data_IF_158514910910
#
_entry.id   IF_158514910910
#
_cell.length_a   1.000
_cell.length_b   1.000
_cell.length_c   1.000
_cell.angle_alpha   90.00
_cell.angle_beta   90.00
_cell.angle_gamma   90.00
#
_symmetry.space_group_name_H-M   'P 1'
#
loop_
_entity.id
_entity.type
_entity.pdbx_description
1 polymer ?
#
# COMPACT_ATOMS: atom_id res chain seq x y z
N UNK A 1 45.99 -12.06 17.65
CA UNK A 1 44.54 -10.80 17.53
C UNK A 1 44.65 -10.95 16.13
N UNK A 2 43.45 -11.14 16.26
CA UNK A 2 42.36 -11.07 14.79
C UNK A 2 41.61 -9.76 14.37
N UNK A 3 42.39 -8.74 14.32
CA UNK A 3 41.85 -7.77 13.61
C UNK A 3 40.68 -7.41 12.39
N UNK A 4 39.20 -7.95 12.76
CA UNK A 4 38.50 -8.12 11.46
C UNK A 4 38.47 -6.95 11.23
N UNK A 5 38.51 -6.16 9.99
CA UNK A 5 38.13 -5.08 9.69
C UNK A 5 36.04 -4.67 9.05
N UNK A 6 35.67 -4.34 10.01
CA UNK A 6 34.15 -4.40 9.43
C UNK A 6 34.10 -2.90 10.37
N UNK A 7 33.43 -2.19 10.61
CA UNK A 7 32.50 -1.75 11.18
C UNK A 7 31.41 -2.21 12.14
N UNK A 8 31.78 -3.02 13.48
CA UNK A 8 30.69 -3.61 14.33
C UNK A 8 29.84 -2.60 14.50
N UNK A 9 28.29 -2.93 13.94
CA UNK A 9 27.63 -1.66 14.22
C UNK A 9 27.22 -1.84 15.44
N UNK A 10 27.50 -1.17 16.30
CA UNK A 10 27.18 -0.30 18.04
C UNK A 10 25.35 -0.97 18.43
N UNK A 11 25.36 -1.90 19.10
CA UNK A 11 24.15 -1.95 19.60
C UNK A 11 23.17 -1.31 19.30
N UNK A 12 23.46 0.11 19.88
CA UNK A 12 22.77 1.42 20.02
C UNK A 12 22.83 2.03 18.22
N UNK A 13 23.11 1.81 17.51
CA UNK A 13 23.25 2.43 16.32
C UNK A 13 21.84 1.27 15.64
N UNK A 14 22.51 0.07 15.52
CA UNK A 14 21.54 -1.35 15.37
C UNK A 14 19.84 -1.10 15.96
N UNK A 15 19.72 -1.02 16.99
CA UNK A 15 18.42 -0.51 17.09
C UNK A 15 17.75 -0.03 16.63
N UNK A 16 18.76 1.50 16.55
CA UNK A 16 18.02 2.50 15.98
C UNK A 16 17.69 2.49 14.45
N UNK A 17 18.58 1.91 13.57
CA UNK A 17 18.22 1.75 12.43
C UNK A 17 17.04 0.86 12.17
N UNK A 18 16.72 -0.36 12.94
CA UNK A 18 16.01 -1.12 13.12
C UNK A 18 14.18 -0.84 13.05
N UNK A 19 14.08 0.18 13.99
CA UNK A 19 13.24 0.89 14.66
C UNK A 19 12.44 1.77 13.65
N UNK A 20 13.73 2.70 13.08
CA UNK A 20 13.66 3.58 12.19
C UNK A 20 13.37 3.22 11.12
N UNK A 21 13.62 2.18 10.89
CA UNK A 21 13.23 1.57 8.73
C UNK A 21 11.48 1.48 8.93
N UNK A 22 11.28 2.51 8.58
CA UNK A 22 9.79 2.98 7.37
C UNK A 22 9.72 2.75 5.98
N UNK A 23 8.95 2.45 4.95
CA UNK A 23 8.81 2.22 3.83
C UNK A 23 9.18 3.58 3.19
N UNK A 24 9.45 3.48 2.10
CA UNK A 24 9.87 5.41 1.08
C UNK A 24 8.87 4.98 0.33
N UNK A 25 8.57 6.50 0.13
CA UNK A 25 7.27 6.99 -0.69
C UNK A 25 7.35 5.94 -1.87
N UNK A 26 6.56 5.49 -2.43
CA UNK A 26 6.52 4.94 -3.41
C UNK A 26 6.92 3.46 -3.86
N UNK A 27 8.11 3.18 -2.19
CA UNK A 27 8.53 1.73 -2.07
C UNK A 27 7.43 0.24 -1.85
N UNK A 28 7.33 -0.45 -2.92
CA UNK A 28 6.74 -1.56 -2.47
C UNK A 28 6.80 -1.95 -1.14
N UNK A 29 5.66 -3.06 -0.70
CA UNK A 29 5.59 -3.17 0.86
C UNK A 29 6.56 -4.45 0.39
N UNK A 30 6.72 -4.96 0.17
CA UNK A 30 7.11 -6.26 -0.29
C UNK A 30 8.86 -6.06 -0.59
N UNK A 31 9.51 -5.02 -1.07
CA UNK A 31 10.61 -4.28 -1.22
C UNK A 31 10.59 -3.81 0.67
N UNK A 32 10.16 -2.93 1.03
CA UNK A 32 10.07 -2.47 2.61
C UNK A 32 10.42 -3.85 3.89
N UNK A 33 9.75 -4.85 3.35
CA UNK A 33 9.85 -6.18 4.63
C UNK A 33 11.55 -6.64 4.35
N UNK A 34 11.48 -6.80 3.16
CA UNK A 34 13.06 -7.49 2.68
C UNK A 34 13.86 -5.99 3.35
N UNK A 35 14.07 -4.73 3.17
CA UNK A 35 15.05 -4.06 3.56
C UNK A 35 14.95 -3.92 5.42
N UNK A 36 13.83 -3.75 5.82
CA UNK A 36 13.27 -4.36 6.98
C UNK A 36 13.88 -5.57 7.60
N UNK A 37 14.40 -6.96 7.06
CA UNK A 37 14.86 -8.06 7.33
C UNK A 37 16.14 -8.20 7.59
N UNK A 38 16.63 -6.93 6.81
CA UNK A 38 18.34 -6.79 6.95
C UNK A 38 18.27 -6.29 8.14
N UNK A 39 18.08 -5.20 8.67
CA UNK A 39 18.12 -4.55 9.74
C UNK A 39 17.86 -5.45 11.24
N UNK A 40 16.86 -6.24 11.03
CA UNK A 40 16.36 -6.96 11.94
C UNK A 40 17.43 -8.35 12.34
N UNK A 41 18.22 -9.02 11.28
CA UNK A 41 19.07 -9.50 11.28
C UNK A 41 20.32 -8.99 12.44
N UNK A 42 20.37 -7.57 11.85
CA UNK A 42 21.63 -6.81 12.36
C UNK A 42 21.35 -6.31 14.02
N UNK A 43 20.21 -5.94 14.07
CA UNK A 43 19.92 -6.19 15.36
C UNK A 43 19.79 -7.56 16.30
N UNK A 44 19.48 -8.50 15.87
CA UNK A 44 19.78 -9.75 16.46
C UNK A 44 21.02 -10.33 16.38
N UNK A 45 22.63 -9.82 15.84
CA UNK A 45 23.55 -10.44 15.86
C UNK A 45 24.09 -9.11 16.75
N UNK A 46 23.32 -7.91 17.05
CA UNK A 46 24.20 -6.72 17.94
C UNK A 46 23.09 -7.37 19.75
N UNK A 47 22.47 -8.46 19.74
CA UNK A 47 22.14 -9.17 20.72
C UNK A 47 20.54 -7.96 21.56
N UNK A 48 20.54 -7.40 20.48
CA UNK A 48 19.32 -6.25 21.07
C UNK A 48 17.88 -7.33 20.71
N UNK A 49 17.75 -8.05 19.74
CA UNK A 49 16.88 -8.69 19.91
C UNK A 49 17.02 -9.95 19.62
N UNK A 50 15.63 -10.94 20.24
CA UNK A 50 15.68 -12.18 20.72
C UNK A 50 15.55 -13.04 19.38
N UNK A 51 15.99 -14.02 18.99
CA UNK A 51 15.62 -14.71 17.72
C UNK A 51 14.38 -15.65 17.97
N UNK A 52 14.22 -15.77 19.21
CA UNK A 52 12.86 -16.50 19.47
C UNK A 52 11.53 -15.65 18.92
N UNK A 53 11.76 -14.10 18.89
CA UNK A 53 11.06 -13.14 18.85
C UNK A 53 11.04 -12.23 17.19
N UNK A 54 11.71 -12.65 16.50
CA UNK A 54 11.86 -12.35 15.15
C UNK A 54 10.97 -12.63 13.95
N UNK A 55 10.04 -13.10 14.40
CA UNK A 55 8.81 -12.81 13.56
C UNK A 55 8.14 -12.49 14.39
N UNK A 56 7.42 -12.16 15.77
CA UNK A 56 7.02 -11.15 15.71
C UNK A 56 7.24 -9.85 15.59
N UNK A 57 8.54 -9.38 16.08
CA UNK A 57 9.37 -8.11 15.98
C UNK A 57 9.02 -7.99 14.73
N UNK A 58 9.48 -8.58 13.48
CA UNK A 58 8.98 -8.09 12.60
C UNK A 58 8.20 -7.86 11.61
N UNK A 59 7.12 -8.81 12.20
CA UNK A 59 5.53 -8.38 11.55
C UNK A 59 4.80 -7.19 12.77
N UNK A 60 5.25 -6.81 13.69
CA UNK A 60 4.98 -5.74 14.55
C UNK A 60 5.51 -4.28 13.69
N UNK A 61 6.67 -4.08 13.65
CA UNK A 61 8.01 -3.20 12.68
C UNK A 61 7.10 -3.18 11.61
N UNK A 62 7.00 -4.46 10.74
CA UNK A 62 6.36 -3.89 9.01
C UNK A 62 4.93 -3.46 9.52
N UNK A 63 3.82 -3.46 10.48
CA UNK A 63 2.92 -2.95 10.72
C UNK A 63 2.92 -1.38 10.59
N UNK A 64 3.42 -1.24 11.77
CA UNK A 64 4.01 0.48 12.22
C UNK A 64 4.92 1.22 10.59
N UNK A 65 5.39 0.01 10.52
CA UNK A 65 6.07 1.17 8.90
C UNK A 65 5.67 0.84 7.95
N UNK A 66 5.40 0.40 7.36
CA UNK A 66 4.17 -0.08 5.82
C UNK A 66 3.28 0.84 6.19
N UNK A 67 3.19 1.77 4.78
CA UNK A 67 1.93 2.15 4.16
C UNK A 67 0.87 1.21 3.68
N UNK A 68 0.14 0.86 4.53
CA UNK A 68 -0.88 -0.30 4.03
C UNK A 68 -1.87 0.41 3.75
N UNK A 69 -2.55 0.05 2.79
CA UNK A 69 -3.75 0.27 2.01
C UNK A 69 -4.56 -1.12 1.60
N UNK A 70 -5.69 -1.16 1.66
CA UNK A 70 -6.63 -2.06 1.15
C UNK A 70 -7.14 -3.39 1.67
N UNK A 71 -7.08 -4.32 1.10
CA UNK A 71 -7.00 -5.45 1.55
C UNK A 71 -5.79 -6.52 2.39
N UNK A 72 -4.81 -5.84 2.18
CA UNK A 72 -3.49 -5.91 2.87
C UNK A 72 -3.52 -5.58 4.53
N UNK A 73 -3.45 -4.60 4.11
CA UNK A 73 -4.04 -4.18 6.22
C UNK A 73 -5.30 -5.22 6.81
N UNK A 74 -6.25 -5.58 6.43
CA UNK A 74 -7.05 -6.25 6.82
C UNK A 74 -6.72 -7.88 6.84
N UNK A 75 -5.95 -8.55 5.85
CA UNK A 75 -5.25 -9.71 5.99
C UNK A 75 -4.36 -9.67 7.59
N UNK A 76 -3.07 -8.59 7.42
CA UNK A 76 -2.24 -8.65 8.46
C UNK A 76 -3.02 -8.46 9.81
N UNK A 77 -3.97 -7.32 10.07
CA UNK A 77 -4.83 -7.52 11.57
C UNK A 77 -5.24 -8.59 11.58
N UNK A 78 -5.61 -9.54 11.15
CA UNK A 78 -6.57 -11.07 11.54
C UNK A 78 -5.65 -11.99 11.84
N UNK A 79 -4.10 -11.83 10.90
CA UNK A 79 -3.07 -12.76 11.95
C UNK A 79 -2.63 -12.25 12.69
N UNK A 80 -2.41 -10.81 13.20
CA UNK A 80 -2.10 -10.72 14.68
C UNK A 80 -2.86 -11.39 15.85
N UNK A 81 -4.54 -10.91 15.18
CA UNK A 81 -5.69 -11.37 16.11
C UNK A 81 -5.70 -13.20 16.21
N UNK A 82 -5.19 -13.91 15.28
CA UNK A 82 -5.26 -15.60 15.15
C UNK A 82 -4.13 -15.88 16.03
N UNK A 83 -2.94 -14.83 16.28
CA UNK A 83 -1.59 -15.20 16.70
C UNK A 83 -1.30 -14.95 17.86
N UNK A 84 -1.83 -13.63 18.32
CA UNK A 84 -2.27 -13.43 19.85
C UNK A 84 -1.62 -14.26 20.85
N UNK A 85 -2.02 -15.49 20.74
CA UNK A 85 -2.04 -16.45 21.66
C UNK A 85 -0.92 -17.46 20.99
N UNK A 86 -0.69 -17.54 20.11
CA UNK A 86 0.50 -18.77 19.75
C UNK A 86 1.48 -17.55 18.65
N UNK A 87 2.93 -17.34 19.47
CA UNK A 87 3.61 -16.80 18.35
C UNK A 87 4.37 -17.81 17.59
N UNK A 88 4.65 -18.97 18.11
CA UNK A 88 5.24 -19.78 17.03
C UNK A 88 4.55 -20.07 15.48
N UNK A 89 3.13 -20.13 15.36
CA UNK A 89 2.27 -19.98 14.35
C UNK A 89 2.21 -18.90 13.52
N UNK A 90 3.25 -17.65 13.75
CA UNK A 90 3.10 -16.30 12.92
C UNK A 90 3.92 -16.42 11.66
N UNK A 91 3.30 -15.68 10.70
CA UNK A 91 4.34 -16.50 8.87
C UNK A 91 5.83 -15.91 9.29
N UNK A 92 6.78 -16.65 8.67
CA UNK A 92 8.18 -16.57 8.51
C UNK A 92 8.40 -15.49 7.66
N UNK A 93 9.65 -15.18 7.65
CA UNK A 93 9.93 -14.01 6.44
C UNK A 93 9.40 -14.35 5.24
N UNK A 94 9.56 -15.82 4.78
CA UNK A 94 9.51 -16.05 3.45
C UNK A 94 7.79 -15.34 3.13
N UNK A 95 7.34 -16.35 3.90
CA UNK A 95 5.23 -17.05 4.03
C UNK A 95 5.35 -14.85 4.00
N UNK A 96 5.50 -14.15 5.09
CA UNK A 96 4.94 -12.91 4.94
C UNK A 96 5.34 -12.01 3.25
N UNK A 97 6.39 -12.25 2.68
CA UNK A 97 6.62 -11.78 1.52
C UNK A 97 5.92 -12.07 0.50
N UNK A 98 5.65 -13.33 0.62
CA UNK A 98 4.71 -14.47 -0.78
C UNK A 98 3.72 -13.42 -0.79
N UNK A 99 2.68 -13.30 0.97
CA UNK A 99 1.59 -12.89 1.09
C UNK A 99 1.03 -11.34 0.27
N UNK A 100 2.46 -10.59 0.72
CA UNK A 100 2.68 -9.31 0.80
C UNK A 100 2.88 -9.33 -1.12
N UNK A 101 3.37 -9.92 -1.71
CA UNK A 101 3.70 -9.71 -3.52
C UNK A 101 1.80 -10.68 -3.80
N UNK A 102 1.67 -11.24 -3.49
CA UNK A 102 0.29 -11.37 -4.12
C UNK A 102 -0.56 -10.89 -3.77
N UNK A 103 -1.09 -9.69 -3.11
CA UNK A 103 -2.13 -8.93 -2.94
C UNK A 103 -1.36 -7.65 -3.98
N UNK A 104 -0.02 -7.36 -3.46
CA UNK A 104 0.54 -6.21 -4.57
C UNK A 104 0.24 -6.49 -5.89
N UNK A 105 0.63 -7.78 -6.36
CA UNK A 105 -0.06 -8.50 -7.67
C UNK A 105 -1.47 -7.92 -7.98
N UNK A 106 -2.38 -8.34 -7.20
CA UNK A 106 -3.69 -8.03 -7.45
C UNK A 106 -4.08 -6.83 -7.39
N UNK A 107 -3.60 -5.99 -6.62
CA UNK A 107 -3.82 -4.44 -6.61
C UNK A 107 -3.54 -3.97 -7.48
N UNK A 108 -1.64 -4.37 -8.60
CA UNK A 108 -1.58 -4.19 -9.94
C UNK A 108 -2.56 -4.10 -10.73
N UNK A 109 -2.86 -5.69 -10.71
CA UNK A 109 -4.11 -5.87 -11.88
C UNK A 109 -5.03 -5.27 -12.15
N UNK A 110 -5.64 -4.74 -11.01
CA UNK A 110 -6.75 -4.16 -10.55
C UNK A 110 -6.84 -2.94 -11.39
N UNK A 111 -5.95 -2.22 -11.01
CA UNK A 111 -5.10 -0.93 -11.23
C UNK A 111 -5.05 -0.59 -12.60
N UNK A 112 -4.53 -1.88 -13.04
CA UNK A 112 -4.24 -1.60 -14.80
C UNK A 112 -5.50 -2.08 -15.25
N UNK A 113 -6.52 -2.77 -14.72
CA UNK A 113 -7.81 -2.89 -15.70
C UNK A 113 -8.89 -1.54 -15.32
N UNK A 114 -8.63 -1.15 -13.80
CA UNK A 114 -9.41 0.55 -14.14
C UNK A 114 -8.53 1.13 -15.20
N UNK A 115 -7.41 1.46 -15.25
CA UNK A 115 -7.19 2.57 -16.26
C UNK A 115 -7.40 2.08 -17.56
N UNK A 116 -7.50 1.07 -18.31
CA UNK A 116 -7.93 -0.09 -18.97
C UNK A 116 -9.12 1.08 -20.22
N UNK A 117 -10.11 0.78 -18.65
CA UNK A 117 -11.83 1.12 -18.35
C UNK A 117 -11.65 2.48 -19.01
N UNK A 118 -10.65 3.23 -18.07
CA UNK A 118 -10.99 4.78 -17.98
C UNK A 118 -10.35 5.05 -19.73
N UNK A 119 -9.64 4.52 -20.24
CA UNK A 119 -8.86 4.80 -21.23
C UNK A 119 -9.84 4.54 -22.31
N UNK A 120 -10.51 3.28 -22.35
CA UNK A 120 -11.78 2.71 -23.42
C UNK A 120 -12.68 3.67 -23.31
N UNK A 121 -13.47 4.15 -22.18
CA UNK A 121 -14.24 5.50 -21.98
C UNK A 121 -13.93 6.52 -22.82
N UNK A 122 -12.68 6.85 -22.39
CA UNK A 122 -12.41 7.97 -23.03
C UNK A 122 -11.74 8.09 -25.00
N UNK A 123 -11.40 6.73 -25.31
CA UNK A 123 -11.39 6.37 -27.15
C UNK A 123 -12.85 6.72 -27.15
N UNK A 124 -13.72 5.63 -26.35
CA UNK A 124 -15.12 5.49 -27.31
C UNK A 124 -16.18 7.18 -26.94
N UNK A 125 -15.61 8.14 -26.12
CA UNK A 125 -16.37 9.77 -26.62
C UNK A 125 -15.32 10.07 -27.21
N UNK A 126 -14.17 10.11 -27.66
CA UNK A 126 -13.87 10.78 -29.06
C UNK A 126 -14.02 9.98 -30.35
N UNK A 127 -13.90 8.90 -30.20
CA UNK A 127 -14.45 7.69 -31.56
C UNK A 127 -16.31 7.90 -32.02
N UNK A 128 -17.01 8.55 -30.71
CA UNK A 128 -18.32 8.63 -31.38
C UNK A 128 -18.73 10.40 -31.68
N UNK A 129 -19.27 10.20 -32.63
CA UNK A 129 -19.31 11.77 -33.42
C UNK A 129 -20.76 12.36 -32.71
N UNK A 130 -20.53 13.11 -31.22
CA UNK A 130 -21.34 13.80 -31.17
C UNK A 130 -21.92 14.69 -32.36
N UNK A 131 -22.56 14.69 -32.90
CA UNK A 131 -23.37 15.43 -33.51
C UNK A 131 -23.86 16.81 -32.47
N UNK A 132 -23.21 17.31 -32.30
CA UNK A 132 -23.43 18.91 -31.76
C UNK A 132 -24.61 19.29 -32.82
N UNK A 133 -26.09 18.76 -32.69
CA UNK A 133 -26.61 19.29 -32.91
C UNK A 133 -27.01 20.51 -31.83
N UNK A 134 -27.09 21.80 -32.71
CA UNK A 134 -27.39 23.05 -31.85
C UNK A 134 -28.35 23.40 -31.49
N UNK A 135 -28.59 24.43 -30.67
CA UNK A 135 -30.02 24.34 -30.11
C UNK A 135 -31.23 24.19 -30.77
N UNK A 136 -31.44 23.12 -30.95
CA UNK A 136 -33.00 23.21 -31.13
C UNK A 136 -34.03 24.36 -30.62
N UNK A 137 -34.33 25.49 -31.58
CA UNK A 137 -35.09 26.78 -30.92
C UNK A 137 -36.25 26.06 -30.83
N UNK A 138 -36.48 25.65 -29.48
CA UNK A 138 -38.10 26.19 -28.77
C UNK A 138 -38.54 27.37 -29.23
N UNK A 139 -39.96 27.01 -29.66
CA UNK A 139 -40.67 28.55 -29.80
C UNK A 139 -41.06 29.07 -28.65
N UNK A 140 -40.71 30.16 -28.01
CA UNK A 140 -41.25 30.59 -27.10
C UNK A 140 -42.58 31.08 -27.05
N UNK A 141 -43.72 30.31 -26.06
CA UNK A 141 -44.88 30.98 -26.54
C UNK A 141 -45.55 32.74 -25.97
N UNK A 142 -45.63 33.10 -27.18
CA UNK A 142 -46.31 34.77 -26.49
C UNK A 142 -47.19 34.30 -26.16
N UNK A 143 -47.52 34.89 -24.80
CA UNK A 143 -48.65 35.08 -23.73
C UNK A 143 -49.06 36.42 -24.51
N UNK A 144 -50.32 36.93 -25.25
CA UNK A 144 -50.82 38.10 -25.33
C UNK A 144 -51.40 38.92 -24.14
N UNK A 145 -50.54 40.28 -24.55
CA UNK A 145 -50.99 41.21 -24.01
C UNK A 145 -52.20 41.75 -23.68
N UNK A 146 -52.83 41.96 -22.31
CA UNK A 146 -53.84 42.47 -21.97
C UNK A 146 -53.70 43.68 -20.95
N UNK A 147 -53.58 44.67 -21.74
CA UNK A 147 -53.48 46.16 -21.20
C UNK A 147 -54.97 46.25 -21.29
N UNK A 148 -55.77 46.26 -20.34
CA UNK A 148 -56.62 48.10 -20.07
C UNK A 148 -56.87 48.50 -18.30
N UNK A 149 -56.61 49.50 -18.14
CA UNK A 149 -56.77 49.75 -16.38
C UNK A 149 -58.35 49.73 -16.56
N UNK A 150 -59.46 50.06 -15.73
CA UNK A 150 -59.82 51.05 -14.85
C UNK A 150 -60.34 50.53 -13.53
#
# INVERSE_FOLDING_TARGET
MKLVFGDSECSITAHGKFFNTLQAQGEKASLYVIRLEVQLQNAIQAGIIAEKHTNQTRLHQFLLGAELHGDLHFRLKLLLRMYAHDPERLPNFLELVKMIRETEDWDDTFMKQKRFKRSELIMEMAASPVAFQGPHDFPIPLYPDRYTCR
#
